data_IF_583031827799
#
_entry.id   IF_583031827799
#
_cell.length_a   1.000
_cell.length_b   1.000
_cell.length_c   1.000
_cell.angle_alpha   90.00
_cell.angle_beta   90.00
_cell.angle_gamma   90.00
#
_symmetry.space_group_name_H-M   'P 1'
#
loop_
_entity.id
_entity.type
_entity.pdbx_description
1 polymer ?
#
# COMPACT_ATOMS: atom_id res chain seq x y z
N UNK A 1 16.14 -8.16 9.18
CA UNK A 1 15.50 -9.35 9.28
C UNK A 1 14.47 -9.24 8.41
N UNK A 2 13.80 -10.82 7.72
CA UNK A 2 12.66 -10.92 7.10
C UNK A 2 10.91 -10.70 8.40
N UNK A 3 10.32 -10.15 8.10
CA UNK A 3 9.03 -10.11 9.08
C UNK A 3 8.08 -11.38 8.80
N UNK A 4 7.35 -11.70 9.85
CA UNK A 4 6.70 -12.94 9.68
C UNK A 4 5.91 -13.33 8.65
N UNK A 5 5.82 -14.01 7.88
CA UNK A 5 5.00 -14.15 6.94
C UNK A 5 3.19 -13.27 7.01
N UNK A 6 2.66 -13.88 8.38
CA UNK A 6 1.30 -13.34 8.58
C UNK A 6 1.50 -11.26 8.85
N UNK A 7 2.57 -11.12 9.16
CA UNK A 7 2.85 -9.79 9.09
C UNK A 7 2.99 -9.23 8.03
N UNK A 8 3.64 -9.69 7.25
CA UNK A 8 3.93 -9.02 5.72
C UNK A 8 2.62 -9.10 5.16
N UNK A 9 1.69 -10.12 5.42
CA UNK A 9 0.58 -10.23 4.94
C UNK A 9 -0.51 -9.06 5.16
N UNK A 10 -0.84 -9.18 6.38
CA UNK A 10 -1.41 -8.09 7.24
C UNK A 10 -1.24 -6.41 6.73
N UNK A 11 0.07 -6.18 6.83
CA UNK A 11 0.77 -5.01 6.16
C UNK A 11 0.14 -4.70 4.36
N UNK A 12 0.78 -5.40 3.67
CA UNK A 12 0.00 -5.57 2.53
C UNK A 12 -1.26 -5.12 2.22
N UNK A 13 -2.38 -6.24 2.62
CA UNK A 13 -3.91 -6.02 2.96
C UNK A 13 -4.32 -4.32 4.04
N UNK A 14 -3.34 -3.84 4.31
CA UNK A 14 -3.61 -2.70 5.18
C UNK A 14 -3.27 -1.64 4.03
N UNK A 15 -1.87 -1.51 3.12
CA UNK A 15 -2.12 -0.39 2.50
C UNK A 15 -2.66 -0.48 1.30
N UNK A 16 -3.23 -1.53 0.81
CA UNK A 16 -4.20 -1.92 -0.13
C UNK A 16 -5.75 -0.38 0.41
N UNK A 17 -6.23 -1.09 1.71
CA UNK A 17 -7.47 -0.74 2.03
C UNK A 17 -7.10 0.67 2.20
N UNK A 18 -5.99 1.36 2.66
CA UNK A 18 -5.49 2.78 3.28
C UNK A 18 -5.92 3.32 2.28
N UNK A 19 -5.35 2.92 0.62
CA UNK A 19 -4.84 3.82 -0.55
C UNK A 19 -6.30 3.61 -1.31
N UNK A 20 -7.29 2.57 -0.95
CA UNK A 20 -8.21 2.26 -1.79
C UNK A 20 -9.62 3.58 -1.16
N UNK A 21 -9.46 4.12 0.10
CA UNK A 21 -10.06 4.10 1.43
C UNK A 21 -9.95 5.63 1.56
N UNK A 22 -8.53 6.06 1.84
CA UNK A 22 -8.22 6.91 2.42
C UNK A 22 -7.74 8.31 1.25
N UNK A 23 -7.95 9.39 1.41
CA UNK A 23 -6.99 10.90 0.70
C UNK A 23 -5.82 10.55 1.31
N UNK A 24 -5.03 11.06 0.14
CA UNK A 24 -3.48 11.30 0.40
C UNK A 24 -2.93 11.86 1.57
N UNK A 25 -3.98 12.78 1.98
CA UNK A 25 -3.33 13.61 3.05
C UNK A 25 -3.73 12.95 4.78
N UNK A 26 -5.09 11.88 4.73
CA UNK A 26 -4.85 11.16 5.96
C UNK A 26 -3.81 10.05 5.87
N UNK A 27 -3.71 9.62 4.88
CA UNK A 27 -1.85 8.73 4.84
C UNK A 27 -0.79 9.25 5.06
N UNK A 28 -0.49 10.26 4.77
CA UNK A 28 0.11 11.37 5.27
C UNK A 28 0.52 11.88 6.84
N UNK A 29 -0.91 11.88 7.23
CA UNK A 29 -1.14 12.04 9.02
C UNK A 29 -0.81 10.77 9.46
N UNK A 30 -1.38 9.65 9.28
CA UNK A 30 -1.55 8.07 9.86
C UNK A 30 0.51 7.84 10.05
N UNK A 31 1.18 8.37 8.70
CA UNK A 31 2.59 7.46 8.66
C UNK A 31 3.08 8.36 9.61
N UNK A 32 2.67 10.20 10.01
CA UNK A 32 3.21 10.54 10.64
C UNK A 32 3.27 10.21 12.15
N UNK A 33 2.02 9.54 12.66
CA UNK A 33 1.28 9.24 13.68
C UNK A 33 2.85 8.71 15.07
N UNK A 34 2.97 9.35 15.47
CA UNK A 34 4.44 9.07 16.59
C UNK A 34 4.08 7.35 17.26
N UNK A 35 3.27 6.66 16.99
CA UNK A 35 2.95 5.24 17.31
C UNK A 35 3.85 4.55 16.89
N UNK A 36 3.89 5.00 15.40
CA UNK A 36 4.61 4.16 14.07
C UNK A 36 6.04 4.62 14.68
N UNK A 37 6.73 3.03 14.80
CA UNK A 37 7.97 3.53 14.98
C UNK A 37 8.40 3.82 13.48
N UNK A 38 10.20 4.17 13.28
CA UNK A 38 10.68 4.14 11.81
C UNK A 38 10.65 3.70 11.10
N UNK A 39 11.14 2.42 11.33
CA UNK A 39 10.95 1.02 10.47
C UNK A 39 9.41 0.75 10.22
N UNK A 40 8.66 0.53 10.59
CA UNK A 40 7.12 0.74 10.26
C UNK A 40 6.62 1.46 9.06
N UNK A 41 6.92 2.97 9.29
CA UNK A 41 6.55 3.94 8.24
C UNK A 41 7.66 3.61 7.11
N UNK A 42 8.54 3.38 6.79
CA UNK A 42 9.04 3.08 5.81
C UNK A 42 8.44 1.53 4.99
N UNK A 43 8.43 1.02 6.00
CA UNK A 43 7.71 -0.29 5.32
C UNK A 43 6.43 -0.11 4.89
N UNK A 44 5.47 0.70 5.39
CA UNK A 44 4.56 0.91 5.07
C UNK A 44 4.81 2.04 3.64
N UNK A 45 5.33 2.90 3.84
CA UNK A 45 5.98 4.05 2.71
C UNK A 45 5.65 2.90 1.43
N UNK A 46 6.91 1.97 1.38
CA UNK A 46 7.76 1.56 0.46
C UNK A 46 6.20 0.43 -0.14
N UNK A 47 5.33 -0.20 0.68
CA UNK A 47 4.27 -0.70 0.42
C UNK A 47 3.50 -0.20 -0.74
N UNK A 48 2.78 1.38 0.25
CA UNK A 48 1.71 2.05 -0.75
C UNK A 48 2.61 2.51 -1.86
N UNK A 49 3.58 3.09 -2.13
CA UNK A 49 4.37 3.36 -3.25
C UNK A 49 4.63 2.22 -3.80
N UNK A 50 4.56 0.66 -4.07
CA UNK A 50 4.51 -0.58 -4.67
C UNK A 50 3.38 -0.44 -5.10
N UNK A 51 2.57 -0.72 -4.33
CA UNK A 51 0.47 -0.80 -4.85
C UNK A 51 -0.34 0.61 -5.32
N UNK A 52 0.67 1.65 -5.42
CA UNK A 52 0.68 3.16 -6.16
C UNK A 52 0.79 2.78 -8.30
N UNK A 53 2.41 2.25 -7.65
CA UNK A 53 2.88 1.63 -9.32
C UNK A 53 1.97 0.78 -9.76
N UNK A 54 1.57 -0.33 -9.26
CA UNK A 54 0.50 -1.62 -9.52
C UNK A 54 -0.51 -0.98 -9.98
N UNK A 55 -1.40 -0.04 -9.56
CA UNK A 55 -2.62 0.53 -9.46
C UNK A 55 -2.74 1.74 -10.61
N UNK A 56 -1.45 2.45 -10.91
CA UNK A 56 -1.35 2.94 -12.30
C UNK A 56 -0.60 2.15 -13.53
N UNK A 57 -0.33 1.06 -13.02
CA UNK A 57 0.41 -0.34 -14.83
C UNK A 57 -1.09 -0.26 -14.91
N UNK A 58 -1.95 -0.98 -13.99
CA UNK A 58 -3.08 -1.58 -14.49
C UNK A 58 -4.00 -0.63 -14.88
N UNK A 59 -3.84 0.78 -14.48
CA UNK A 59 -5.07 1.35 -15.40
C UNK A 59 -4.68 1.72 -16.83
N UNK A 60 -3.48 2.07 -17.08
CA UNK A 60 -2.29 2.24 -18.32
C UNK A 60 -2.59 1.01 -19.26
N UNK A 61 -2.78 -0.10 -18.52
CA UNK A 61 -3.60 -1.80 -19.66
C UNK A 61 -4.97 -1.14 -19.89
N UNK A 62 -5.27 0.01 -21.03
CA UNK A 62 -6.61 -1.14 -21.45
C UNK A 62 -6.97 -2.43 -21.55
N UNK A 63 -7.81 -2.55 -20.69
CA UNK A 63 -8.68 -3.78 -20.83
C UNK A 63 -9.13 -4.48 -22.53
N UNK A 64 -8.11 -5.23 -22.44
CA UNK A 64 -7.07 -6.07 -23.45
C UNK A 64 -7.31 -7.70 -22.64
N UNK A 65 -8.85 -7.84 -22.39
CA UNK A 65 -9.21 -9.18 -22.47
C UNK A 65 -10.33 -9.35 -21.06
N UNK A 66 -11.68 -8.94 -22.03
CA UNK A 66 -12.68 -10.01 -21.67
C UNK A 66 -12.60 -10.54 -22.73
N UNK A 67 -12.30 -11.57 -23.13
CA UNK A 67 -12.69 -12.61 -23.87
C UNK A 67 -13.04 -13.81 -23.37
N UNK A 68 -14.38 -14.43 -23.66
CA UNK A 68 -14.70 -15.10 -23.77
C UNK A 68 -15.62 -16.52 -22.85
#
# INVERSE_FOLDING_TARGET
>A
MSLPADIAYRRDCLARHVLRHWRREEITEWLADPKHSEEYREDMRKRLNEQQKEIRRNERKPTAQQQV
#
